data_IF_047291383070
#
_entry.id   IF_047291383070
#
_cell.length_a   1.000
_cell.length_b   1.000
_cell.length_c   1.000
_cell.angle_alpha   90.00
_cell.angle_beta   90.00
_cell.angle_gamma   90.00
#
_symmetry.space_group_name_H-M   'P 1'
#
loop_
_entity.id
_entity.type
_entity.pdbx_description
1 polymer ?
#
# COMPACT_ATOMS: atom_id res chain seq x y z
N UNK A 1 4.89 -10.28 -28.79
CA UNK A 1 6.10 -10.20 -28.31
C UNK A 1 6.18 -10.71 -26.78
N UNK A 2 6.66 -11.50 -26.90
CA UNK A 2 7.03 -12.15 -25.02
C UNK A 2 8.67 -11.53 -25.18
N UNK A 3 8.25 -9.99 -24.30
CA UNK A 3 9.45 -10.38 -23.40
C UNK A 3 10.57 -11.34 -22.21
N UNK A 4 11.62 -10.77 -22.32
CA UNK A 4 12.34 -12.04 -21.42
C UNK A 4 11.74 -12.46 -20.04
N UNK A 5 11.60 -13.75 -20.47
CA UNK A 5 10.95 -14.06 -18.82
C UNK A 5 12.10 -13.54 -17.56
N UNK A 6 11.44 -12.36 -16.95
CA UNK A 6 12.34 -12.09 -15.35
C UNK A 6 12.74 -13.78 -14.60
N UNK A 7 13.60 -13.85 -14.41
CA UNK A 7 13.85 -15.32 -13.88
C UNK A 7 13.29 -15.09 -12.29
N UNK A 8 12.30 -16.27 -12.00
CA UNK A 8 11.80 -16.06 -10.88
C UNK A 8 12.67 -16.10 -9.11
N UNK A 9 12.33 -14.49 -8.73
CA UNK A 9 12.94 -14.87 -7.47
C UNK A 9 12.39 -15.93 -6.53
N UNK A 10 13.30 -16.17 -5.49
CA UNK A 10 13.36 -17.12 -4.51
C UNK A 10 12.52 -16.71 -3.37
N UNK A 11 11.34 -15.95 -2.93
CA UNK A 11 10.98 -15.43 -1.81
C UNK A 11 11.10 -16.29 -0.74
N UNK A 12 11.07 -17.46 -0.43
CA UNK A 12 11.01 -18.53 0.36
C UNK A 12 11.76 -18.21 1.87
N UNK A 13 10.39 -17.89 2.42
CA UNK A 13 10.78 -17.15 3.99
C UNK A 13 10.63 -16.14 4.06
N UNK A 14 10.48 -15.08 3.28
CA UNK A 14 10.44 -13.69 3.59
C UNK A 14 9.05 -13.33 3.87
N UNK A 15 9.11 -12.47 5.07
CA UNK A 15 7.96 -11.16 5.10
C UNK A 15 7.64 -10.32 4.73
N UNK A 16 6.34 -10.30 4.29
CA UNK A 16 6.48 -9.06 3.28
C UNK A 16 5.00 -8.58 3.88
N UNK A 17 5.29 -6.98 4.59
CA UNK A 17 3.68 -6.12 4.35
C UNK A 17 3.22 -5.98 3.22
N UNK A 18 1.98 -5.31 3.04
CA UNK A 18 1.37 -4.52 1.95
C UNK A 18 0.24 -4.03 2.64
N UNK A 19 0.25 -2.54 3.34
CA UNK A 19 -0.09 -1.68 3.40
C UNK A 19 -1.29 -1.22 2.13
N UNK A 20 -2.75 -1.21 2.35
CA UNK A 20 -3.62 -0.44 0.98
C UNK A 20 -4.59 -0.23 1.65
N UNK A 21 -5.20 0.88 1.31
CA UNK A 21 -6.67 1.46 2.12
C UNK A 21 -7.77 0.41 2.46
N UNK A 22 -7.51 -0.42 1.43
CA UNK A 22 -8.99 -1.74 1.77
C UNK A 22 -8.54 -2.86 1.00
N UNK A 23 -9.21 -3.70 1.05
CA UNK A 23 -8.63 -5.55 0.75
C UNK A 23 -9.93 -5.47 -0.70
N UNK A 24 -10.20 -6.48 -1.55
CA UNK A 24 -10.71 -6.78 -2.08
C UNK A 24 -12.06 -7.67 -1.91
N UNK A 25 -12.58 -7.47 -0.95
CA UNK A 25 -13.85 -7.82 -0.15
C UNK A 25 -14.44 -6.35 0.64
N UNK A 26 -13.76 -5.23 0.38
CA UNK A 26 -14.09 -3.93 0.85
C UNK A 26 -15.60 -3.80 0.23
N UNK A 27 -16.63 -3.13 0.19
CA UNK A 27 -17.71 -2.92 -0.13
C UNK A 27 -17.68 -1.66 -0.98
N UNK A 28 -16.54 -0.77 -1.08
CA UNK A 28 -15.58 0.03 -1.58
C UNK A 28 -14.66 -0.28 -2.63
N UNK A 29 -14.48 -1.85 -3.08
CA UNK A 29 -13.19 -2.06 -3.57
C UNK A 29 -13.20 -1.83 -5.24
N UNK A 30 -12.45 -1.87 -5.85
CA UNK A 30 -11.79 -1.34 -7.23
C UNK A 30 -10.71 -1.88 -7.80
N UNK A 31 -10.35 -1.75 -8.87
CA UNK A 31 -9.66 -2.32 -9.49
C UNK A 31 -7.62 -2.31 -8.67
N UNK A 32 -7.58 -1.15 -8.15
CA UNK A 32 -6.54 -1.15 -7.10
C UNK A 32 -5.91 -2.30 -6.22
N UNK A 33 -7.24 -1.98 -5.22
CA UNK A 33 -7.14 -3.30 -4.49
C UNK A 33 -7.07 -4.93 -5.28
N UNK A 34 -7.74 -4.82 -6.36
CA UNK A 34 -7.66 -5.97 -6.85
C UNK A 34 -6.54 -6.58 -7.71
N UNK A 35 -5.79 -5.32 -8.06
CA UNK A 35 -4.55 -5.24 -8.65
C UNK A 35 -3.44 -5.87 -6.96
N UNK A 36 -3.22 -5.06 -6.40
CA UNK A 36 -2.31 -5.01 -4.66
C UNK A 36 -3.04 -6.50 -4.59
N UNK A 37 -3.89 -7.21 -4.69
CA UNK A 37 -4.11 -8.48 -4.22
C UNK A 37 -3.36 -9.57 -4.98
N UNK A 38 -3.26 -9.67 -6.76
CA UNK A 38 -2.84 -10.48 -7.36
C UNK A 38 -1.44 -10.01 -7.09
N UNK A 39 -0.76 -8.99 -6.85
CA UNK A 39 0.87 -8.98 -6.19
C UNK A 39 1.13 -10.02 -5.34
N UNK A 40 0.31 -9.73 -4.03
CA UNK A 40 0.21 -10.55 -3.12
C UNK A 40 0.67 -11.79 -3.36
N UNK A 41 -0.46 -12.52 -4.21
CA UNK A 41 -0.49 -13.65 -4.65
C UNK A 41 0.63 -14.56 -5.10
N UNK A 42 1.16 -13.29 -6.17
CA UNK A 42 2.29 -13.49 -7.23
C UNK A 42 3.52 -13.86 -5.59
N UNK A 43 3.48 -13.10 -4.66
CA UNK A 43 4.76 -12.83 -3.64
C UNK A 43 4.43 -14.41 -2.82
N UNK A 44 3.26 -14.59 -2.65
CA UNK A 44 2.96 -16.09 -2.06
C UNK A 44 3.44 -17.28 -2.77
N UNK A 45 2.65 -17.37 -4.21
CA UNK A 45 3.67 -18.50 -5.22
C UNK A 45 5.09 -18.43 -5.19
N UNK A 46 6.10 -17.18 -4.90
CA UNK A 46 7.58 -17.10 -4.83
C UNK A 46 8.01 -17.81 -3.75
N UNK A 47 6.90 -18.32 -2.77
CA UNK A 47 7.40 -18.48 -1.03
C UNK A 47 7.36 -17.65 0.24
N UNK A 48 6.80 -16.77 0.10
CA UNK A 48 6.51 -15.38 0.60
C UNK A 48 5.94 -15.50 1.57
N UNK A 49 5.71 -15.11 3.06
CA UNK A 49 4.20 -14.88 3.93
C UNK A 49 3.94 -13.50 4.07
N UNK A 50 2.90 -13.30 3.12
CA UNK A 50 2.42 -12.24 3.18
C UNK A 50 1.44 -11.60 4.14
N UNK A 51 1.36 -10.35 4.64
CA UNK A 51 0.32 -9.58 5.84
C UNK A 51 0.23 -8.57 4.69
N UNK A 52 -1.70 -8.85 4.57
CA UNK A 52 -2.34 -7.54 4.05
C UNK A 52 -2.84 -6.43 5.05
N UNK A 53 -2.18 -5.46 5.12
CA UNK A 53 -2.22 -4.48 6.32
C UNK A 53 -3.86 -3.40 5.64
N UNK A 54 -4.81 -3.25 6.08
CA UNK A 54 -5.62 -2.84 5.80
C UNK A 54 -6.74 -1.88 6.53
N UNK A 55 -7.89 -1.28 5.60
CA UNK A 55 -9.11 -0.72 6.87
C UNK A 55 -10.00 -1.70 6.89
N UNK A 56 -11.10 -2.04 7.65
CA UNK A 56 -11.80 -2.41 8.29
C UNK A 56 -13.47 -1.72 7.94
N UNK A 57 -14.41 -2.48 7.08
CA UNK A 57 -15.82 -1.94 6.80
C UNK A 57 -16.56 -2.67 8.00
N UNK A 58 -17.90 -2.24 8.13
CA UNK A 58 -19.11 -2.77 9.25
C UNK A 58 -19.29 -3.87 8.33
N UNK A 59 -19.28 -5.05 9.22
CA UNK A 59 -19.26 -6.04 9.27
C UNK A 59 -17.79 -7.37 8.50
N UNK A 60 -16.97 -6.46 8.75
CA UNK A 60 -15.77 -6.94 8.40
C UNK A 60 -15.35 -7.79 9.42
N UNK A 61 -14.36 -8.83 9.59
CA UNK A 61 -13.42 -9.92 11.23
C UNK A 61 -12.36 -8.72 10.44
N UNK A 62 -11.84 -9.05 11.96
CA UNK A 62 -10.29 -8.05 12.47
C UNK A 62 -9.20 -8.67 11.61
N UNK A 63 -9.49 -10.35 11.36
CA UNK A 63 -8.31 -10.94 10.93
C UNK A 63 -8.79 -11.80 9.69
N UNK A 64 -8.59 -12.25 8.94
CA UNK A 64 -8.79 -13.12 7.59
C UNK A 64 -7.86 -13.59 7.58
N UNK A 65 -7.78 -14.90 6.43
CA UNK A 65 -6.61 -15.60 5.39
C UNK A 65 -7.75 -16.09 4.56
N UNK A 66 -6.56 -15.56 3.49
CA UNK A 66 -7.13 -15.97 1.84
C UNK A 66 -5.85 -16.09 1.31
N UNK A 67 -6.02 -17.11 0.27
CA UNK A 67 -4.85 -17.57 -1.03
C UNK A 67 -3.34 -17.58 -0.57
N UNK A 68 -3.62 -17.89 1.05
CA UNK A 68 -2.29 -17.63 1.99
C UNK A 68 -1.89 -16.33 2.65
N UNK A 69 -2.36 -15.68 1.66
CA UNK A 69 -2.10 -14.42 2.55
C UNK A 69 -3.06 -13.87 3.85
N UNK A 70 -1.97 -13.68 4.94
CA UNK A 70 -2.69 -13.16 6.11
C UNK A 70 -3.08 -11.80 5.96
N UNK A 71 -4.68 -11.19 6.53
CA UNK A 71 -5.10 -9.81 6.61
C UNK A 71 -5.20 -9.56 7.84
N UNK A 72 -5.11 -8.46 7.81
CA UNK A 72 -5.50 -7.54 9.50
C UNK A 72 -6.34 -6.24 8.76
N UNK A 73 -7.32 -6.48 9.11
CA UNK A 73 -8.14 -5.01 9.03
C UNK A 73 -8.21 -4.41 10.30
N UNK A 74 -8.10 -2.85 10.30
CA UNK A 74 -7.93 -2.32 11.28
C UNK A 74 -8.40 -0.54 10.77
N UNK A 75 -9.14 -0.23 11.95
CA UNK A 75 -9.46 1.68 11.53
C UNK A 75 -10.52 1.32 10.29
N UNK A 76 -11.48 2.44 10.04
CA UNK A 76 -11.80 2.95 8.70
C UNK A 76 -10.80 3.78 8.12
N UNK A 77 -12.27 4.58 7.10
CA UNK A 77 -11.62 5.53 5.96
C UNK A 77 -10.18 6.56 6.36
N UNK A 78 -10.36 6.51 7.57
CA UNK A 78 -9.55 8.06 7.79
C UNK A 78 -8.39 7.09 8.81
N UNK A 79 -9.22 6.50 9.93
CA UNK A 79 -8.08 6.29 11.05
C UNK A 79 -7.18 4.80 10.43
N UNK A 80 -7.50 4.28 9.42
CA UNK A 80 -6.53 3.30 8.77
C UNK A 80 -4.92 3.71 8.85
N UNK A 81 -4.88 4.84 8.56
CA UNK A 81 -3.94 5.52 8.41
C UNK A 81 -2.86 5.25 9.80
N UNK A 82 -3.20 5.75 10.55
CA UNK A 82 -2.23 5.89 11.83
C UNK A 82 -2.65 5.00 12.58
N UNK A 83 -3.47 3.85 12.21
CA UNK A 83 -3.30 2.60 13.11
C UNK A 83 -2.40 1.78 12.26
N UNK A 84 -2.15 1.55 11.17
CA UNK A 84 -1.47 0.81 9.89
C UNK A 84 -0.03 1.44 10.55
N UNK A 85 0.26 2.84 10.43
CA UNK A 85 1.90 3.13 10.90
C UNK A 85 2.04 2.50 12.27
N UNK A 86 1.14 2.88 13.37
CA UNK A 86 1.39 1.82 14.72
C UNK A 86 1.65 0.70 14.69
N UNK A 87 0.70 0.04 14.08
CA UNK A 87 0.97 -1.67 13.75
C UNK A 87 1.93 -1.99 13.16
N UNK A 88 2.63 -1.00 12.28
CA UNK A 88 4.11 -1.75 11.44
C UNK A 88 5.14 -0.65 12.54
N UNK A 89 4.96 0.15 13.54
CA UNK A 89 6.17 0.76 14.43
C UNK A 89 6.28 -0.82 15.50
N UNK A 90 5.10 -1.30 16.12
CA UNK A 90 5.32 -1.95 16.93
C UNK A 90 5.94 -3.55 16.53
N UNK A 91 5.60 -3.62 15.01
CA UNK A 91 6.47 -5.10 14.23
C UNK A 91 7.51 -4.48 13.28
N UNK A 92 8.03 -3.35 13.08
CA UNK A 92 8.91 -2.93 12.56
C UNK A 92 10.60 -3.63 11.86
N UNK A 93 10.33 -4.89 13.14
CA UNK A 93 11.87 -5.65 13.24
C UNK A 93 10.92 -7.02 12.48
N UNK A 94 9.95 -7.31 12.22
CA UNK A 94 9.06 -8.66 11.51
C UNK A 94 9.12 -8.72 9.96
N UNK A 95 9.29 -7.55 9.45
CA UNK A 95 9.09 -7.52 7.92
C UNK A 95 10.55 -7.53 7.13
N UNK A 96 11.01 -8.04 6.16
CA UNK A 96 12.01 -7.83 4.91
C UNK A 96 11.30 -7.26 4.39
N UNK A 97 10.30 -6.63 3.95
CA UNK A 97 10.07 -5.80 3.08
C UNK A 97 8.78 -5.28 3.04
N UNK A 98 8.34 -3.96 2.72
CA UNK A 98 6.97 -3.36 2.87
C UNK A 98 6.46 -2.85 1.39
N UNK A 99 5.14 -3.01 1.02
CA UNK A 99 4.81 -2.47 -0.39
C UNK A 99 3.63 -1.47 0.41
N UNK A 100 3.81 0.16 -0.45
CA UNK A 100 2.84 0.93 0.77
C UNK A 100 1.99 1.15 -1.02
N UNK A 101 0.99 1.18 -0.79
CA UNK A 101 -0.33 1.05 -2.01
C UNK A 101 -0.59 2.41 -1.76
N UNK A 102 -0.13 3.63 -2.32
CA UNK A 102 -1.03 4.98 -2.59
C UNK A 102 -1.64 4.87 -3.27
N UNK A 103 -3.13 5.30 -2.67
CA UNK A 103 -4.31 5.23 -3.89
C UNK A 103 -5.06 6.78 -3.45
N UNK A 104 -4.37 7.42 -3.75
CA UNK A 104 -4.21 9.12 -3.44
C UNK A 104 -2.82 9.16 -2.10
N UNK A 105 -3.80 9.55 -0.93
CA UNK A 105 -2.43 9.70 0.16
C UNK A 105 -1.61 8.35 0.53
N UNK A 106 -0.30 8.25 0.22
CA UNK A 106 0.51 6.83 1.07
C UNK A 106 0.05 7.03 2.33
N UNK A 107 0.67 5.64 2.79
CA UNK A 107 0.51 5.41 4.40
C UNK A 107 1.87 5.81 4.91
N UNK A 108 2.88 6.82 4.14
CA UNK A 108 4.16 6.95 4.74
C UNK A 108 5.01 5.66 5.50
N UNK A 109 4.87 4.67 4.98
CA UNK A 109 6.09 3.43 6.03
C UNK A 109 7.22 3.75 6.26
N UNK A 110 7.89 4.75 4.98
CA UNK A 110 9.35 4.90 5.57
C UNK A 110 9.52 4.90 6.65
N UNK A 111 8.48 6.04 7.59
CA UNK A 111 8.84 7.00 8.89
C UNK A 111 8.95 6.22 10.24
N UNK A 112 8.16 5.16 9.69
CA UNK A 112 8.15 4.08 10.95
C UNK A 112 9.24 2.79 11.13
N UNK A 113 9.57 2.25 9.46
CA UNK A 113 10.43 1.50 9.12
C UNK A 113 12.01 1.58 9.75
N UNK A 114 12.81 0.77 9.89
CA UNK A 114 14.38 1.08 9.82
C UNK A 114 14.71 1.23 8.55
N UNK A 115 15.37 1.57 8.40
CA UNK A 115 16.15 2.05 6.99
C UNK A 115 16.76 0.84 5.96
N UNK A 116 16.77 -0.16 6.81
CA UNK A 116 17.47 -1.88 5.92
C UNK A 116 15.92 -2.35 5.49
N UNK A 117 14.99 -2.27 5.87
CA UNK A 117 13.70 -2.53 5.69
C UNK A 117 13.49 -2.13 4.07
N UNK A 118 13.25 -2.72 3.08
CA UNK A 118 12.84 -1.92 1.79
C UNK A 118 11.87 -1.59 1.68
N UNK A 119 11.12 -0.60 1.11
CA UNK A 119 10.00 0.16 0.64
C UNK A 119 9.43 0.59 -0.37
N UNK A 120 8.58 -0.10 -1.21
CA UNK A 120 8.06 -0.46 -2.67
C UNK A 120 6.95 0.52 -2.32
N UNK A 121 6.73 1.61 -2.84
CA UNK A 121 5.76 2.89 -3.25
C UNK A 121 5.17 2.48 -4.38
N UNK A 122 3.78 1.82 -4.49
CA UNK A 122 3.05 1.45 -5.45
C UNK A 122 1.84 2.49 -5.53
N UNK A 123 2.28 3.09 -7.20
CA UNK A 123 1.32 4.33 -7.13
C UNK A 123 0.16 4.05 -8.17
N UNK A 124 -1.04 3.98 -7.71
CA UNK A 124 -1.75 3.45 -8.63
C UNK A 124 -3.16 4.34 -9.29
N UNK A 125 -3.12 6.06 -8.52
CA UNK A 125 -3.34 6.99 -8.62
C UNK A 125 -3.16 8.42 -8.06
N UNK A 126 -3.03 8.77 -8.82
CA UNK A 126 -3.09 10.72 -8.39
C UNK A 126 -4.01 11.30 -8.45
N UNK A 127 -4.78 11.85 -7.12
CA UNK A 127 -6.16 12.56 -6.96
C UNK A 127 -5.71 13.73 -7.14
N UNK A 128 -5.08 14.64 -7.27
CA UNK A 128 -4.31 16.17 -6.82
C UNK A 128 -5.59 16.82 -7.20
N UNK A 129 -6.48 16.84 -8.31
CA UNK A 129 -7.42 17.50 -8.90
C UNK A 129 -8.39 16.55 -8.41
N UNK A 130 -9.18 15.99 -8.06
CA UNK A 130 -10.35 15.21 -7.57
C UNK A 130 -10.31 15.77 -5.78
N UNK A 131 -9.38 15.90 -4.94
CA UNK A 131 -9.86 16.14 -3.87
C UNK A 131 -10.26 17.76 -3.93
N UNK A 132 -10.49 18.65 -4.49
CA UNK A 132 -11.52 20.01 -4.57
C UNK A 132 -12.76 19.48 -4.94
N UNK A 133 -13.27 18.78 -5.21
CA UNK A 133 -14.57 18.50 -5.14
C UNK A 133 -15.56 17.60 -4.79
N UNK A 134 -14.48 16.90 -3.51
CA UNK A 134 -15.32 16.01 -2.33
C UNK A 134 -14.75 16.47 -1.23
N UNK A 135 -13.50 17.40 -0.49
CA UNK A 135 -13.71 18.12 0.50
C UNK A 135 -13.62 19.36 0.75
N UNK A 136 -13.63 19.76 1.96
CA UNK A 136 -13.71 21.22 1.88
C UNK A 136 -11.95 21.67 1.74
N UNK A 137 -12.03 22.71 1.43
CA UNK A 137 -10.67 23.37 0.77
C UNK A 137 -9.69 23.21 1.69
N UNK A 138 -9.59 23.58 2.93
CA UNK A 138 -8.69 23.14 3.85
C UNK A 138 -7.75 21.57 3.88
N UNK A 139 -9.43 20.64 3.50
CA UNK A 139 -8.90 19.11 3.94
C UNK A 139 -8.07 18.62 2.22
N UNK A 140 -9.16 19.39 0.99
CA UNK A 140 -8.51 19.76 -0.52
C UNK A 140 -6.96 20.01 -0.23
N UNK A 141 -6.25 21.09 0.23
CA UNK A 141 -5.07 21.35 0.39
C UNK A 141 -4.40 20.72 0.90
N UNK A 142 -4.62 20.13 2.35
CA UNK A 142 -3.47 18.96 3.25
C UNK A 142 -3.67 17.45 2.28
N UNK A 143 -4.62 17.40 1.48
CA UNK A 143 -4.83 15.72 0.86
C UNK A 143 -3.45 16.38 -0.35
N UNK A 144 -3.48 17.75 -1.23
CA UNK A 144 -2.29 17.94 -2.32
C UNK A 144 -1.11 18.44 -1.36
N UNK A 145 -0.91 18.41 -0.12
CA UNK A 145 0.09 18.66 0.51
C UNK A 145 0.78 17.09 0.74
N UNK A 146 0.20 16.40 1.38
CA UNK A 146 0.19 14.99 1.21
C UNK A 146 0.79 14.10 0.46
N UNK A 147 -0.01 13.68 -0.26
CA UNK A 147 0.55 13.59 -1.92
C UNK A 147 1.24 13.68 -2.72
N UNK A 148 1.90 15.26 -2.44
CA UNK A 148 2.53 16.21 -3.20
C UNK A 148 4.13 16.15 -2.65
N UNK A 149 4.39 16.92 -2.38
CA UNK A 149 5.67 17.28 -1.61
C UNK A 149 6.02 16.64 -0.21
N UNK A 150 4.73 16.23 0.44
CA UNK A 150 5.30 15.54 1.75
C UNK A 150 5.71 13.48 1.09
N UNK A 151 4.98 13.33 0.35
CA UNK A 151 5.06 12.16 -0.10
C UNK A 151 6.32 11.83 -1.14
N UNK A 152 6.55 12.76 -1.87
CA UNK A 152 7.77 12.86 -2.47
C UNK A 152 9.63 12.81 -1.57
N UNK A 153 9.16 13.96 -0.53
CA UNK A 153 9.97 14.12 0.90
C UNK A 153 10.13 12.46 1.56
N UNK A 154 9.12 11.73 1.70
CA UNK A 154 9.18 11.05 2.51
C UNK A 154 9.91 8.92 1.43
N UNK A 155 9.54 9.40 0.31
CA UNK A 155 10.04 8.20 -0.64
C UNK A 155 11.21 8.70 -1.14
N UNK A 156 11.62 9.79 -1.43
CA UNK A 156 12.89 10.10 -2.53
C UNK A 156 14.18 9.03 -1.72
N UNK A 157 13.98 8.76 -1.10
CA UNK A 157 14.77 7.18 -1.09
C UNK A 157 14.77 6.02 -1.22
N UNK A 158 13.30 5.47 -1.89
CA UNK A 158 12.60 4.18 -2.00
C UNK A 158 11.60 4.04 -3.31
N UNK A 159 11.92 2.62 -3.99
CA UNK A 159 11.64 2.57 -5.29
C UNK A 159 9.66 3.07 -4.96
N UNK A 160 9.48 3.56 -6.33
CA UNK A 160 8.19 3.89 -6.60
C UNK A 160 7.90 3.61 -8.17
N UNK A 161 6.79 2.24 -7.82
CA UNK A 161 6.05 2.23 -9.44
C UNK A 161 4.95 2.49 -9.55
N UNK A 162 4.68 3.22 -10.81
CA UNK A 162 3.54 4.18 -10.98
C UNK A 162 2.51 2.56 -11.88
N UNK A 163 1.72 2.32 -12.06
CA UNK A 163 0.58 1.27 -12.69
C UNK A 163 0.56 1.63 -14.39
N UNK A 164 0.38 3.12 -14.67
CA UNK A 164 -0.03 3.84 -15.93
C UNK A 164 0.58 4.80 -15.92
N UNK A 165 0.99 4.91 -17.17
CA UNK A 165 1.80 6.03 -18.04
C UNK A 165 1.51 7.54 -17.18
N UNK A 166 -0.30 7.11 -17.28
CA UNK A 166 -0.72 8.82 -17.14
C UNK A 166 0.02 9.08 -15.07
N UNK A 167 -0.04 8.05 -14.32
CA UNK A 167 0.31 8.35 -13.11
C UNK A 167 2.44 8.47 -13.17
N UNK A 168 2.65 8.35 -13.92
CA UNK A 168 4.17 8.96 -14.12
C UNK A 168 4.96 10.22 -14.33
N UNK A 169 3.83 11.11 -15.25
CA UNK A 169 3.86 12.21 -15.30
C UNK A 169 3.33 13.53 -14.15
N UNK A 170 2.69 12.44 -13.44
CA UNK A 170 2.43 13.20 -12.28
C UNK A 170 3.32 13.40 -10.78
N UNK A 171 4.04 12.33 -10.92
CA UNK A 171 4.98 12.50 -9.65
C UNK A 171 6.64 13.29 -10.06
#
# INVERSE_FOLDING_TARGET
MTGPAVPACDLSGRRIAIANWRDPWHPEAGGAERYSWEMARGLVARGARVCYVTARAPGQTRRDSRDGITIARMGGRFTVYPRVLGWLLCRRRSFDAVLDCQNGIPFFTPWVLPRRVPVLCLMHHVHTAQFGVHFPGWMAWAGRVLEGPVARGAYRRHACVAISPSSVTMA
#
